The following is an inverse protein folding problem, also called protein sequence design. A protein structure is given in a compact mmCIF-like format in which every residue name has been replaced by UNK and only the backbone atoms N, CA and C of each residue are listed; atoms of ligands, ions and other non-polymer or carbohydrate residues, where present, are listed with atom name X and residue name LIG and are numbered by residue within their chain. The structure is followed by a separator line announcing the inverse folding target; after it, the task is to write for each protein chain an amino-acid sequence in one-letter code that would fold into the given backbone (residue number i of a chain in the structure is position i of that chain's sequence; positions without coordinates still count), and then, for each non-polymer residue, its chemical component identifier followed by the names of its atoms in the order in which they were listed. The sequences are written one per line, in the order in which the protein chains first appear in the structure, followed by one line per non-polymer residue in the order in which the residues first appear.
data_IF_904893365286
#
_entry.id   IF_904893365286
#
_cell.length_a   1.000
_cell.length_b   1.000
_cell.length_c   1.000
_cell.angle_alpha   90.00
_cell.angle_beta   90.00
_cell.angle_gamma   90.00
#
_symmetry.space_group_name_H-M   'P 1'
#
loop_
_entity.id
_entity.type
_entity.pdbx_description
1 polymer ?
#
# COMPACT_ATOMS: atom_id res chain seq x y z
N UNK A 1 -3.75 -5.27 -4.46
CA UNK A 1 -4.09 -5.82 -5.99
C UNK A 1 -4.58 -4.74 -6.65
N UNK A 2 -4.95 -4.68 -7.69
CA UNK A 2 -5.30 -3.46 -8.96
C UNK A 2 -4.95 -3.71 -10.56
N UNK A 3 -6.10 -2.52 -10.81
CA UNK A 3 -5.99 -2.59 -12.81
C UNK A 3 -4.31 -2.27 -13.20
N UNK A 4 -3.75 -3.08 -14.03
CA UNK A 4 -2.44 -3.22 -14.34
C UNK A 4 -2.64 -1.94 -15.52
N UNK A 5 -1.37 -1.02 -15.22
CA UNK A 5 -1.60 -0.05 -15.81
C UNK A 5 -1.71 0.81 -15.29
N UNK A 6 -2.44 1.00 -14.84
CA UNK A 6 -3.89 2.39 -14.04
C UNK A 6 -2.64 3.26 -13.59
N UNK A 7 -1.79 2.83 -12.56
CA UNK A 7 -0.45 3.82 -11.64
C UNK A 7 -0.10 4.22 -12.57
N UNK A 8 0.65 3.51 -13.74
CA UNK A 8 1.78 3.61 -14.70
C UNK A 8 1.16 5.23 -15.14
N UNK A 9 -0.17 5.09 -15.65
CA UNK A 9 -0.34 6.24 -16.12
C UNK A 9 -1.04 7.38 -15.84
N UNK A 10 -1.21 6.93 -14.11
CA UNK A 10 -1.58 8.24 -13.24
C UNK A 10 -0.47 8.93 -12.61
N UNK A 11 0.85 8.21 -13.03
CA UNK A 11 1.87 8.49 -12.43
C UNK A 11 2.60 9.61 -13.90
N UNK A 12 2.30 9.68 -14.54
CA UNK A 12 2.53 10.61 -15.75
C UNK A 12 1.95 12.02 -15.44
N UNK A 13 1.06 12.21 -14.53
CA UNK A 13 0.55 13.17 -14.05
C UNK A 13 0.32 13.39 -12.29
N UNK A 14 1.33 12.50 -11.90
CA UNK A 14 1.75 12.43 -9.81
C UNK A 14 2.11 13.79 -10.21
N UNK A 15 3.11 14.49 -9.85
CA UNK A 15 3.40 15.38 -9.79
C UNK A 15 2.83 16.36 -9.59
N UNK A 16 1.68 16.99 -10.14
CA UNK A 16 0.71 17.85 -9.65
C UNK A 16 -0.41 17.31 -8.60
N UNK A 17 -0.72 15.95 -8.59
CA UNK A 17 -1.83 15.70 -7.75
C UNK A 17 -1.81 15.32 -6.56
N UNK A 18 -0.40 15.15 -6.31
CA UNK A 18 0.02 14.36 -4.93
C UNK A 18 0.83 15.07 -3.88
N UNK A 19 1.41 16.74 -4.39
CA UNK A 19 1.96 17.39 -3.78
C UNK A 19 1.78 18.02 -2.60
N UNK A 20 0.15 18.56 -2.89
CA UNK A 20 -0.35 19.32 -1.33
C UNK A 20 -1.37 18.48 -0.79
N UNK A 21 -1.25 17.39 -0.96
CA UNK A 21 -2.65 16.16 -0.49
C UNK A 21 -2.99 16.66 1.11
N UNK A 22 -4.06 17.78 1.30
CA UNK A 22 -4.35 17.90 2.42
C UNK A 22 -5.75 17.62 3.07
N UNK A 23 -4.84 16.07 3.88
CA UNK A 23 -5.60 14.66 4.57
C UNK A 23 -6.08 15.63 5.71
N UNK A 24 -6.18 16.74 6.29
CA UNK A 24 -6.88 17.03 7.65
C UNK A 24 -8.09 16.78 7.51
N UNK A 25 -8.76 16.08 8.84
CA UNK A 25 -9.83 15.67 9.03
C UNK A 25 -10.78 15.30 8.14
N UNK A 26 -10.07 14.34 7.56
CA UNK A 26 -10.67 13.31 6.05
C UNK A 26 -10.74 11.94 6.83
N UNK A 27 -11.85 11.87 7.11
CA UNK A 27 -11.95 9.78 7.27
C UNK A 27 -11.40 9.42 5.93
N UNK A 28 -10.52 8.30 6.19
CA UNK A 28 -9.80 7.81 5.02
C UNK A 28 -9.96 6.47 5.82
N UNK A 29 -10.72 5.69 4.38
CA UNK A 29 -11.42 4.13 4.57
C UNK A 29 -9.48 3.34 4.02
N UNK A 30 -9.11 2.59 4.86
CA UNK A 30 -7.98 2.07 4.20
C UNK A 30 -8.49 0.29 4.00
N UNK A 31 -8.36 -0.33 2.31
CA UNK A 31 -8.53 -1.32 2.56
C UNK A 31 -7.84 -2.77 2.99
N UNK A 32 -8.02 -2.97 4.17
CA UNK A 32 -7.13 -3.97 4.65
C UNK A 32 -6.13 -5.15 4.19
N UNK A 33 -6.97 -5.72 2.96
CA UNK A 33 -6.35 -6.92 2.60
C UNK A 33 -5.45 -6.06 1.56
N UNK A 34 -5.74 -5.25 0.70
CA UNK A 34 -3.87 -4.63 -0.03
C UNK A 34 -3.17 -3.75 0.55
N UNK A 35 -3.45 -3.75 2.34
CA UNK A 35 -2.60 -2.88 3.05
C UNK A 35 -1.41 -4.17 3.48
N UNK A 36 -2.45 -5.29 4.01
CA UNK A 36 -2.02 -6.70 4.83
C UNK A 36 -0.82 -7.62 3.14
N UNK A 37 -1.11 -7.22 2.21
CA UNK A 37 -0.73 -8.17 0.96
C UNK A 37 0.60 -6.90 1.04
N UNK A 38 0.54 -5.65 1.19
CA UNK A 38 1.48 -4.66 0.77
C UNK A 38 3.06 -5.02 2.01
N UNK A 39 2.46 -5.35 3.17
CA UNK A 39 3.22 -5.00 3.94
C UNK A 39 3.95 -6.81 4.09
N UNK A 40 3.45 -7.26 3.95
CA UNK A 40 3.99 -8.95 3.85
C UNK A 40 4.67 -9.63 2.79
N UNK A 41 4.14 -8.66 1.58
CA UNK A 41 5.14 -9.05 0.02
C UNK A 41 6.12 -8.27 -0.66
N UNK A 42 5.49 -6.57 -0.40
CA UNK A 42 6.51 -5.42 -0.97
C UNK A 42 6.77 -3.91 0.01
N UNK A 43 7.42 -4.77 1.36
CA UNK A 43 8.18 -3.54 2.09
C UNK A 43 9.34 -5.07 2.57
N UNK A 44 10.23 -4.59 2.47
CA UNK A 44 11.47 -5.31 2.88
C UNK A 44 11.92 -5.15 4.07
N UNK A 45 10.49 -4.46 4.83
CA UNK A 45 10.22 -5.40 6.19
C UNK A 45 10.70 -6.33 6.87
N UNK A 46 11.59 -7.14 7.01
CA UNK A 46 11.83 -8.30 7.47
C UNK A 46 11.28 -7.97 8.84
N UNK A 47 10.13 -8.43 8.95
CA UNK A 47 9.60 -8.58 10.42
C UNK A 47 10.23 -9.70 11.00
N UNK A 48 11.48 -9.75 11.96
CA UNK A 48 12.17 -9.98 12.44
C UNK A 48 11.41 -10.61 13.47
N UNK A 49 9.98 -11.17 13.35
CA UNK A 49 8.87 -11.67 14.87
C UNK A 49 8.85 -13.58 14.56
N UNK A 50 9.48 -13.87 15.19
CA UNK A 50 9.50 -15.40 15.21
C UNK A 50 8.47 -16.12 15.42
N UNK A 51 7.07 -15.33 15.56
CA UNK A 51 5.72 -15.47 15.35
C UNK A 51 5.00 -15.38 14.13
N UNK A 52 5.31 -14.58 13.78
CA UNK A 52 4.51 -14.14 12.23
C UNK A 52 4.91 -14.77 10.81
N UNK A 53 6.83 -15.17 10.93
CA UNK A 53 7.06 -16.20 9.77
C UNK A 53 6.40 -17.41 9.66
N UNK A 54 5.11 -17.49 9.54
CA UNK A 54 5.05 -18.80 9.45
C UNK A 54 2.74 -18.61 8.71
N UNK A 55 2.50 -17.69 8.52
CA UNK A 55 1.05 -17.61 7.88
C UNK A 55 0.68 -16.55 7.29
N UNK A 56 1.87 -16.21 6.12
CA UNK A 56 0.93 -15.37 5.11
C UNK A 56 0.12 -15.89 3.98
N UNK A 57 0.65 -17.99 4.36
CA UNK A 57 -0.23 -18.83 3.01
C UNK A 57 -0.38 -19.70 4.42
N UNK A 58 -1.44 -20.24 4.66
CA UNK A 58 -1.67 -21.86 4.69
C UNK A 58 -3.27 -21.77 3.95
#
# INVERSE_FOLDING_TARGET
MGIRGLMSFVEDYSNEFFVDLKLRNTKLIIDGYSLFHRLCFNSDLELSSPWLGGRCFS
#
